data_IF_461785508565
#
_entry.id   IF_461785508565
#
_cell.length_a   1.000
_cell.length_b   1.000
_cell.length_c   1.000
_cell.angle_alpha   90.00
_cell.angle_beta   90.00
_cell.angle_gamma   90.00
#
_symmetry.space_group_name_H-M   'P 1'
#
loop_
_entity.id
_entity.type
_entity.pdbx_description
1 polymer ?
#
# COMPACT_ATOMS: atom_id res chain seq x y z
N UNK A 1 -4.04 -11.20 45.04
CA UNK A 1 -3.72 -10.89 44.01
C UNK A 1 -3.54 -11.05 42.64
N UNK A 2 -4.63 -11.97 42.42
CA UNK A 2 -5.21 -12.20 41.32
C UNK A 2 -5.57 -11.36 40.03
N UNK A 3 -6.64 -10.35 41.03
CA UNK A 3 -7.26 -9.39 40.13
C UNK A 3 -6.33 -8.71 39.25
N UNK A 4 -5.12 -7.79 39.63
CA UNK A 4 -3.94 -7.19 39.16
C UNK A 4 -3.50 -8.38 37.86
N UNK A 5 -3.35 -9.26 38.11
CA UNK A 5 -2.49 -10.27 37.28
C UNK A 5 -3.70 -10.54 35.79
N UNK A 6 -4.56 -11.13 36.49
CA UNK A 6 -5.81 -11.52 35.21
C UNK A 6 -6.05 -10.17 34.29
N UNK A 7 -6.45 -9.10 34.82
CA UNK A 7 -6.89 -7.87 34.39
C UNK A 7 -5.05 -7.43 33.18
N UNK A 8 -3.68 -7.61 33.76
CA UNK A 8 -3.10 -7.32 32.75
C UNK A 8 -2.88 -8.17 31.67
N UNK A 9 -3.18 -9.81 31.75
CA UNK A 9 -3.33 -10.65 31.24
C UNK A 9 -4.22 -10.66 30.22
N UNK A 10 -5.48 -10.08 30.41
CA UNK A 10 -6.48 -9.59 29.44
C UNK A 10 -6.12 -8.53 28.57
N UNK A 11 -5.29 -7.80 28.78
CA UNK A 11 -5.02 -6.60 27.93
C UNK A 11 -3.94 -7.42 27.05
N UNK A 12 -3.13 -8.06 27.73
CA UNK A 12 -2.08 -8.56 27.10
C UNK A 12 -2.66 -9.69 25.62
N UNK A 13 -3.12 -10.52 25.92
CA UNK A 13 -4.26 -11.44 25.04
C UNK A 13 -4.65 -10.15 23.84
N UNK A 14 -5.81 -9.25 24.05
CA UNK A 14 -5.80 -8.66 22.81
C UNK A 14 -5.52 -7.58 22.47
N UNK A 15 -3.95 -7.55 22.70
CA UNK A 15 -3.06 -6.76 21.93
C UNK A 15 -2.19 -7.61 21.31
N UNK A 16 -2.18 -8.73 21.65
CA UNK A 16 -1.13 -10.19 21.09
C UNK A 16 -1.89 -10.87 19.95
N UNK A 17 -3.20 -10.29 19.96
CA UNK A 17 -4.06 -11.09 18.73
C UNK A 17 -4.17 -11.04 17.21
N UNK A 18 -3.42 -11.29 16.62
CA UNK A 18 -3.20 -11.75 15.20
C UNK A 18 -3.06 -10.92 14.16
N UNK A 19 -2.60 -9.61 14.75
CA UNK A 19 -2.74 -8.99 13.80
C UNK A 19 -1.48 -8.92 12.61
N UNK A 20 -0.83 -9.75 12.83
CA UNK A 20 0.28 -9.97 11.56
C UNK A 20 -0.39 -10.56 10.81
N UNK A 21 -1.27 -11.84 10.42
CA UNK A 21 -1.49 -11.98 9.33
C UNK A 21 -2.40 -11.33 8.71
N UNK A 22 -3.40 -10.69 8.88
CA UNK A 22 -4.06 -9.76 8.32
C UNK A 22 -3.52 -8.37 7.41
N UNK A 23 -2.37 -7.93 8.04
CA UNK A 23 -1.55 -7.14 7.79
C UNK A 23 -0.93 -6.98 6.39
N UNK A 24 -0.33 -8.47 6.00
CA UNK A 24 0.20 -8.85 4.90
C UNK A 24 -1.03 -8.93 3.87
N UNK A 25 -2.12 -9.41 3.69
CA UNK A 25 -3.52 -9.41 2.71
C UNK A 25 -3.69 -8.03 2.55
N UNK A 26 -3.65 -6.78 3.07
CA UNK A 26 -4.17 -5.71 2.92
C UNK A 26 -3.00 -5.05 2.05
N UNK A 27 -1.49 -5.30 2.85
CA UNK A 27 -0.70 -4.83 2.05
C UNK A 27 0.07 -5.19 0.92
N UNK A 28 -0.22 -6.40 0.75
CA UNK A 28 -0.54 -7.09 -1.13
C UNK A 28 -1.34 -6.32 -1.63
N UNK A 29 -2.88 -5.83 -1.39
CA UNK A 29 -3.40 -5.36 -2.01
C UNK A 29 -3.01 -4.05 -2.61
N UNK A 30 -2.22 -3.02 -1.71
CA UNK A 30 -2.07 -1.92 -2.03
C UNK A 30 -0.92 -1.89 -2.89
N UNK A 31 0.26 -2.56 -2.75
CA UNK A 31 1.10 -3.41 -3.60
C UNK A 31 0.63 -3.24 -4.59
N UNK A 32 -0.20 -3.98 -5.10
CA UNK A 32 -0.59 -4.20 -6.31
C UNK A 32 -1.36 -2.55 -7.40
N UNK A 33 -2.04 -2.59 -6.28
CA UNK A 33 -2.48 -1.12 -6.99
C UNK A 33 -1.22 -0.14 -7.33
N UNK A 34 -0.42 0.00 -6.32
CA UNK A 34 0.79 1.23 -6.90
C UNK A 34 1.80 0.44 -8.13
N UNK A 35 1.77 -0.58 -8.42
CA UNK A 35 2.12 -0.91 -8.96
C UNK A 35 1.72 -0.69 -10.69
N UNK A 36 0.15 -0.44 -10.24
CA UNK A 36 -0.74 -0.47 -11.88
C UNK A 36 -0.85 1.09 -11.55
N UNK A 37 -0.82 2.11 -10.75
CA UNK A 37 -0.77 3.43 -10.91
C UNK A 37 0.88 3.92 -11.14
N UNK A 38 1.94 3.57 -11.18
CA UNK A 38 3.18 3.57 -11.83
C UNK A 38 3.60 3.18 -13.04
N UNK A 39 3.16 2.10 -13.70
CA UNK A 39 2.77 1.48 -15.09
C UNK A 39 1.99 2.93 -15.79
N UNK A 40 0.76 3.15 -15.13
CA UNK A 40 -0.32 3.70 -15.83
C UNK A 40 0.41 5.38 -16.06
N UNK A 41 1.04 6.29 -14.86
CA UNK A 41 1.73 7.14 -14.72
C UNK A 41 3.05 7.45 -16.09
N UNK A 42 3.63 6.20 -16.06
CA UNK A 42 4.83 5.76 -17.18
C UNK A 42 4.16 5.81 -18.18
N UNK A 43 3.42 5.00 -18.67
CA UNK A 43 2.42 5.09 -19.72
C UNK A 43 2.11 6.86 -20.54
N UNK A 44 1.26 7.38 -19.68
CA UNK A 44 0.72 8.58 -19.53
C UNK A 44 1.92 9.84 -20.13
N UNK A 45 2.73 9.39 -19.47
CA UNK A 45 4.25 10.12 -19.64
C UNK A 45 5.08 10.15 -21.08
N UNK A 46 4.97 9.08 -21.33
CA UNK A 46 5.50 8.73 -22.57
C UNK A 46 4.82 9.29 -23.74
N UNK A 47 3.34 9.09 -23.99
CA UNK A 47 2.56 9.64 -24.94
C UNK A 47 2.25 10.76 -24.63
N UNK A 48 2.15 11.72 -23.36
CA UNK A 48 2.71 13.32 -23.48
C UNK A 48 3.69 13.62 -24.30
N UNK A 49 4.50 13.14 -24.10
CA UNK A 49 6.09 13.62 -24.25
C UNK A 49 6.30 13.08 -25.94
N UNK A 50 5.81 12.27 -26.57
CA UNK A 50 5.66 12.03 -27.67
C UNK A 50 4.95 12.97 -28.74
N UNK A 51 3.81 13.29 -28.14
CA UNK A 51 2.69 14.70 -28.51
C UNK A 51 3.89 15.60 -28.68
N UNK A 52 4.64 16.45 -27.74
CA UNK A 52 5.23 17.40 -27.63
C UNK A 52 6.08 17.21 -28.47
N UNK A 53 7.22 16.20 -28.46
CA UNK A 53 8.25 15.37 -29.92
C UNK A 53 7.51 15.89 -31.03
N UNK A 54 5.99 15.35 -31.21
CA UNK A 54 5.77 15.45 -32.55
C UNK A 54 5.00 17.13 -32.88
N UNK A 55 4.85 17.99 -32.11
CA UNK A 55 4.56 19.20 -32.31
C UNK A 55 6.23 20.08 -32.75
N UNK A 56 6.70 19.52 -31.98
CA UNK A 56 8.55 20.30 -31.97
C UNK A 56 8.83 20.26 -33.12
N UNK A 57 8.70 18.72 -33.92
CA UNK A 57 9.17 18.30 -35.11
C UNK A 57 8.50 19.05 -35.93
N UNK A 58 7.05 19.40 -36.45
CA UNK A 58 6.75 19.94 -36.93
C UNK A 58 6.12 21.38 -36.97
N UNK A 59 7.04 22.05 -36.34
CA UNK A 59 7.42 23.09 -36.79
C UNK A 59 8.44 23.61 -37.26
#
# INVERSE_FOLDING_TARGET
MVSMTAFIAGIKERLASEKGATMVEYGLMVALIAVIVAVGAAALGIGINDLFVAVNTSL
#
